data_IF_844653875337
#
_entry.id   IF_844653875337
#
_cell.length_a   1.000
_cell.length_b   1.000
_cell.length_c   1.000
_cell.angle_alpha   90.00
_cell.angle_beta   90.00
_cell.angle_gamma   90.00
#
_symmetry.space_group_name_H-M   'P 1'
#
loop_
_entity.id
_entity.type
_entity.pdbx_description
1 polymer ?
#
# COMPACT_ATOMS: atom_id res chain seq x y z
N UNK A 1 3.07 -5.97 -13.01
CA UNK A 1 2.14 -5.44 -14.57
C UNK A 1 3.02 -3.89 -15.05
N UNK A 2 2.31 -3.78 -16.78
CA UNK A 2 2.97 -2.88 -17.55
C UNK A 2 1.47 -1.69 -17.17
N UNK A 3 1.85 -0.43 -17.53
CA UNK A 3 1.09 0.45 -17.48
C UNK A 3 -0.27 0.91 -18.10
N UNK A 4 -0.31 -0.22 -19.63
CA UNK A 4 -1.63 -0.78 -20.51
C UNK A 4 -2.29 -1.46 -19.46
N UNK A 5 -1.84 -2.64 -18.95
CA UNK A 5 -2.17 -3.55 -18.01
C UNK A 5 -3.45 -2.49 -16.97
N UNK A 6 -2.60 -1.59 -16.06
CA UNK A 6 -3.62 -1.05 -15.02
C UNK A 6 -4.46 0.32 -15.89
N UNK A 7 -4.07 0.55 -17.38
CA UNK A 7 -5.29 1.09 -17.64
C UNK A 7 -6.19 0.67 -18.49
N UNK A 8 -6.10 -0.82 -18.28
CA UNK A 8 -7.07 -1.88 -18.97
C UNK A 8 -8.01 -1.97 -18.04
N UNK A 9 -7.75 -2.24 -16.70
CA UNK A 9 -8.34 -2.57 -15.29
C UNK A 9 -9.11 -1.25 -14.61
N UNK A 10 -8.55 -0.31 -14.87
CA UNK A 10 -9.34 0.97 -15.06
C UNK A 10 -10.62 1.24 -15.58
N UNK A 11 -10.44 0.78 -16.92
CA UNK A 11 -11.23 1.27 -18.29
C UNK A 11 -12.44 -0.03 -18.06
N UNK A 12 -12.15 -0.74 -17.11
CA UNK A 12 -13.13 -1.89 -16.95
C UNK A 12 -14.22 -1.79 -16.01
N UNK A 13 -13.81 -0.37 -14.76
CA UNK A 13 -14.57 -0.37 -13.66
C UNK A 13 -15.43 1.29 -14.12
N UNK A 14 -16.38 1.29 -13.18
CA UNK A 14 -17.43 2.03 -12.31
C UNK A 14 -16.30 3.16 -11.38
N UNK A 15 -16.07 2.69 -10.74
CA UNK A 15 -15.04 2.88 -9.32
C UNK A 15 -13.64 1.92 -9.22
N UNK A 16 -13.02 3.07 -8.59
CA UNK A 16 -11.16 2.65 -8.55
C UNK A 16 -11.23 3.24 -7.30
N UNK A 17 -10.80 1.72 -6.40
CA UNK A 17 -10.46 1.97 -5.00
C UNK A 17 -8.68 1.92 -5.18
N UNK A 18 -7.92 3.08 -5.05
CA UNK A 18 -6.46 3.39 -4.92
C UNK A 18 -6.35 3.14 -3.50
N UNK A 19 -5.36 2.06 -3.51
CA UNK A 19 -4.98 1.55 -2.03
C UNK A 19 -3.56 2.12 -1.63
N UNK A 20 -3.66 3.00 -0.59
CA UNK A 20 -2.46 3.35 0.01
C UNK A 20 -1.97 2.88 1.18
N UNK A 21 -0.77 3.08 1.73
CA UNK A 21 -0.22 2.84 3.36
C UNK A 21 -0.38 3.78 3.82
N UNK A 22 -1.22 3.81 5.14
CA UNK A 22 -1.89 4.78 5.99
C UNK A 22 -0.80 5.45 6.51
N UNK A 23 0.48 4.91 6.62
CA UNK A 23 2.23 5.44 7.10
C UNK A 23 2.77 6.61 6.36
N UNK A 24 2.29 6.47 4.96
CA UNK A 24 2.71 7.37 4.31
C UNK A 24 2.28 7.87 2.57
N UNK A 25 1.00 8.20 3.01
CA UNK A 25 0.04 8.06 1.74
C UNK A 25 0.39 9.06 0.64
N UNK A 26 1.06 10.01 1.42
CA UNK A 26 1.71 10.77 -0.63
C UNK A 26 2.65 9.90 -0.79
N UNK A 27 3.55 9.72 -0.57
CA UNK A 27 5.14 8.69 -0.67
C UNK A 27 4.40 7.24 -2.21
N UNK A 28 3.11 6.84 -1.42
CA UNK A 28 1.81 5.56 -1.72
C UNK A 28 0.76 6.16 -3.14
N UNK A 29 0.88 7.53 -3.25
CA UNK A 29 -0.22 7.72 -4.18
C UNK A 29 0.71 7.95 -5.43
N UNK A 30 0.01 7.35 -6.57
CA UNK A 30 0.20 7.37 -7.96
C UNK A 30 -0.51 8.95 -8.74
N UNK A 31 0.16 9.62 -8.99
CA UNK A 31 -0.90 11.07 -9.74
C UNK A 31 -0.71 10.30 -10.94
N UNK A 32 -0.07 9.04 -11.62
CA UNK A 32 -0.76 8.80 -12.91
C UNK A 32 -2.03 7.69 -12.97
N UNK A 33 -1.64 7.41 -11.96
CA UNK A 33 -3.20 6.46 -12.00
C UNK A 33 -4.72 7.64 -11.39
N UNK A 34 -4.65 8.70 -10.28
CA UNK A 34 -5.12 10.04 -10.59
C UNK A 34 -5.96 10.42 -12.01
N UNK A 35 -4.96 10.80 -12.40
CA UNK A 35 -5.08 11.20 -13.81
C UNK A 35 -5.39 10.24 -15.30
N UNK A 36 -5.62 8.92 -15.08
CA UNK A 36 -6.20 8.08 -15.67
C UNK A 36 -7.46 7.96 -15.49
N UNK A 37 -7.68 7.65 -14.01
CA UNK A 37 -9.24 7.97 -13.27
C UNK A 37 -10.29 9.13 -14.01
N UNK A 38 -9.46 10.57 -13.33
CA UNK A 38 -10.12 11.54 -13.98
C UNK A 38 -10.28 12.05 -15.57
N UNK A 39 -9.18 11.41 -16.23
CA UNK A 39 -9.25 11.51 -17.57
C UNK A 39 -10.47 10.48 -18.13
N UNK A 40 -10.79 9.76 -17.61
CA UNK A 40 -11.77 8.61 -17.90
C UNK A 40 -13.26 8.58 -17.36
N UNK A 41 -13.33 9.80 -16.17
CA UNK A 41 -14.84 10.88 -15.70
C UNK A 41 -15.16 8.83 -14.89
N UNK A 42 -14.07 8.23 -13.81
CA UNK A 42 -14.23 7.11 -13.12
C UNK A 42 -14.58 8.24 -11.83
N UNK A 43 -14.87 7.40 -11.08
CA UNK A 43 -15.00 7.89 -9.13
C UNK A 43 -13.87 7.55 -8.86
N UNK A 44 -13.58 8.06 -7.74
CA UNK A 44 -12.06 7.89 -7.08
C UNK A 44 -12.00 7.69 -5.43
N UNK A 45 -11.74 6.50 -5.07
CA UNK A 45 -11.71 6.28 -3.57
C UNK A 45 -10.12 6.35 -3.26
N UNK A 46 -10.13 6.79 -2.48
CA UNK A 46 -8.30 6.40 -1.65
C UNK A 46 -9.15 5.67 0.05
N UNK A 47 -8.11 4.36 -0.37
CA UNK A 47 -8.25 3.32 0.69
C UNK A 47 -6.95 3.73 1.24
N UNK A 48 -6.74 4.53 2.90
CA UNK A 48 -5.84 4.17 3.91
C UNK A 48 -5.70 2.64 4.07
N UNK A 49 -4.94 2.08 4.10
CA UNK A 49 -4.84 0.87 4.50
C UNK A 49 -3.75 0.46 5.08
N UNK A 50 -3.70 -0.27 6.27
CA UNK A 50 -3.18 0.02 7.71
C UNK A 50 -2.50 0.36 8.49
N UNK A 51 -4.15 1.35 8.61
CA UNK A 51 -4.91 2.39 9.72
C UNK A 51 -4.26 2.17 11.04
N UNK A 52 -3.97 0.57 11.62
CA UNK A 52 -3.58 0.49 12.58
C UNK A 52 -2.22 0.36 13.25
N UNK A 53 -1.28 0.72 12.01
CA UNK A 53 0.75 1.37 12.07
C UNK A 53 0.58 2.95 12.47
N UNK A 54 -0.59 3.38 12.44
CA UNK A 54 -0.66 4.87 12.61
C UNK A 54 -1.47 4.89 14.08
N UNK A 55 -1.25 6.30 14.78
CA UNK A 55 -2.10 6.75 15.69
C UNK A 55 -3.28 7.29 15.18
N UNK A 56 -4.07 7.48 16.01
CA UNK A 56 -5.98 7.73 15.67
C UNK A 56 -6.14 9.46 14.87
N UNK A 57 -5.25 10.09 15.88
CA UNK A 57 -5.09 11.40 15.38
C UNK A 57 -4.63 11.48 14.14
N UNK A 58 -3.73 11.12 13.97
CA UNK A 58 -2.70 11.37 12.61
C UNK A 58 -3.97 10.63 11.19
N UNK A 59 -4.39 9.66 11.61
CA UNK A 59 -5.21 8.80 10.45
C UNK A 59 -6.61 9.94 10.25
N UNK A 60 -6.95 10.36 11.76
CA UNK A 60 -8.24 11.35 11.24
C UNK A 60 -7.51 12.84 10.65
N UNK A 61 -6.23 13.12 10.65
CA UNK A 61 -5.24 14.51 10.30
C UNK A 61 -5.24 13.92 8.32
N UNK A 62 -4.83 12.81 8.39
CA UNK A 62 -4.95 12.45 6.54
C UNK A 62 -6.16 12.79 6.34
N UNK A 63 -7.30 11.90 6.72
CA UNK A 63 -8.69 12.40 6.49
C UNK A 63 -9.12 13.42 6.25
N UNK A 64 -9.12 14.06 6.98
CA UNK A 64 -9.63 16.05 6.68
C UNK A 64 -8.24 16.45 5.70
N UNK A 65 -6.90 15.75 5.17
CA UNK A 65 -6.11 16.68 4.45
C UNK A 65 -6.92 16.10 3.16
N UNK A 66 -6.68 15.05 3.00
CA UNK A 66 -7.59 14.46 1.74
C UNK A 66 -8.85 14.67 1.25
N UNK A 67 -9.84 14.65 2.07
CA UNK A 67 -11.37 15.56 2.20
C UNK A 67 -11.35 17.06 2.07
N UNK A 68 -9.99 17.61 1.80
CA UNK A 68 -9.96 19.36 1.93
C UNK A 68 -9.72 19.11 0.45
N UNK A 69 -8.69 18.05 -0.58
CA UNK A 69 -8.06 17.96 -1.69
C UNK A 69 -9.52 17.38 -2.50
N UNK A 70 -10.83 17.15 -2.11
CA UNK A 70 -11.81 16.84 -2.56
C UNK A 70 -12.02 15.62 -2.95
N UNK A 71 -10.85 14.36 -2.71
CA UNK A 71 -11.19 12.91 -2.32
C UNK A 71 -12.46 12.22 -1.68
N UNK A 72 -12.86 11.17 -1.62
CA UNK A 72 -13.76 10.42 -1.17
C UNK A 72 -12.24 9.38 0.03
N UNK A 73 -11.86 9.89 1.24
CA UNK A 73 -10.98 9.01 1.71
C UNK A 73 -11.06 8.03 3.02
N UNK A 74 -10.86 6.60 2.97
CA UNK A 74 -11.14 5.91 4.00
C UNK A 74 -10.16 4.97 4.49
N UNK A 75 -10.32 5.18 5.74
CA UNK A 75 -9.28 3.80 6.46
C UNK A 75 -9.55 2.84 6.82
N UNK A 76 -8.55 1.74 6.21
CA UNK A 76 -8.97 0.04 6.36
C UNK A 76 -8.17 -0.41 7.37
N UNK A 77 -7.94 -0.83 8.46
CA UNK A 77 -7.23 -2.10 8.95
C UNK A 77 -7.84 -3.43 8.54
N UNK A 78 -7.33 -4.06 8.21
CA UNK A 78 -7.97 -4.97 8.03
C UNK A 78 -7.29 -6.42 8.26
N UNK A 79 -6.36 -6.12 9.41
CA UNK A 79 -5.48 -6.91 10.42
C UNK A 79 -6.80 -6.43 11.56
N UNK A 80 -7.12 -5.58 11.97
CA UNK A 80 -8.55 -5.23 13.00
C UNK A 80 -9.61 -5.72 12.52
N UNK A 81 -10.33 -5.70 11.11
CA UNK A 81 -10.96 -5.86 10.41
C UNK A 81 -12.02 -4.98 10.56
N UNK A 82 -11.42 -3.48 10.30
CA UNK A 82 -12.29 -1.78 10.28
C UNK A 82 -12.28 -1.31 9.79
N UNK A 83 -12.93 -0.73 8.95
CA UNK A 83 -13.50 0.27 8.07
C UNK A 83 -14.19 -0.14 6.65
N UNK A 84 -14.21 -1.83 6.73
CA UNK A 84 -14.61 -2.07 5.59
C UNK A 84 -16.37 -2.27 5.31
N UNK A 85 -17.05 -1.64 6.19
CA UNK A 85 -18.61 -1.09 6.09
C UNK A 85 -18.47 0.16 5.68
N UNK A 86 -17.29 0.75 6.15
CA UNK A 86 -17.51 2.15 6.03
C UNK A 86 -17.11 2.02 3.80
N UNK A 87 -16.46 1.44 3.86
CA UNK A 87 -15.74 1.52 2.39
C UNK A 87 -16.91 0.81 1.70
N UNK A 88 -17.46 -0.08 1.91
CA UNK A 88 -18.88 -1.13 1.27
C UNK A 88 -19.64 0.64 0.72
N UNK A 89 -19.99 1.11 2.06
CA UNK A 89 -21.39 2.41 1.79
C UNK A 89 -20.48 3.15 0.86
N UNK A 90 -19.34 3.67 1.16
CA UNK A 90 -18.30 4.80 0.11
C UNK A 90 -18.62 4.40 -1.05
N UNK A 91 -18.33 3.07 -1.19
CA UNK A 91 -18.32 2.31 -2.74
C UNK A 91 -20.12 2.92 -3.45
N UNK A 92 -20.66 2.63 -2.52
CA UNK A 92 -22.56 2.22 -3.16
C UNK A 92 -22.93 3.97 -3.55
N UNK A 93 -22.18 4.72 -2.54
CA UNK A 93 -22.80 6.66 -2.71
C UNK A 93 -22.23 6.65 -3.66
N UNK A 94 -21.14 6.76 -3.68
CA UNK A 94 -19.79 7.39 -5.17
C UNK A 94 -20.25 6.68 -6.86
N UNK A 95 -20.77 5.31 -6.61
CA UNK A 95 -21.13 4.46 -7.28
C UNK A 95 -22.27 5.22 -8.87
N UNK A 96 -22.00 5.40 -9.98
CA UNK A 96 -23.00 6.34 -10.77
C UNK A 96 -23.89 5.51 -10.78
N UNK A 97 -23.97 3.99 -10.63
CA UNK A 97 -25.26 2.88 -10.71
C UNK A 97 -24.88 1.70 -10.34
N UNK A 98 -26.10 0.82 -9.81
CA UNK A 98 -25.62 -0.40 -9.12
C UNK A 98 -26.88 -1.87 -9.87
N UNK A 99 -25.81 -2.86 -9.81
CA UNK A 99 -24.57 -3.01 -9.43
C UNK A 99 -23.50 -2.49 -10.23
N UNK A 100 -22.05 -1.83 -9.42
CA UNK A 100 -21.20 -1.31 -9.60
C UNK A 100 -20.14 -2.12 -9.72
N UNK A 101 -19.00 -1.92 -10.93
CA UNK A 101 -17.76 -2.61 -10.79
C UNK A 101 -17.00 -1.86 -10.54
N UNK A 102 -15.89 -2.82 -9.88
CA UNK A 102 -14.91 -1.73 -8.98
C UNK A 102 -13.48 -2.29 -9.13
N UNK A 103 -12.46 -1.27 -9.50
CA UNK A 103 -10.82 -1.88 -9.35
C UNK A 103 -10.02 -1.52 -8.16
N UNK A 104 -9.21 -2.71 -7.77
CA UNK A 104 -8.39 -1.98 -6.81
C UNK A 104 -7.05 -1.88 -7.29
N UNK A 105 -6.69 -0.74 -7.31
CA UNK A 105 -5.34 -0.48 -7.78
C UNK A 105 -4.28 0.36 -6.61
N UNK A 106 -3.27 0.11 -6.98
CA UNK A 106 -1.79 0.37 -5.83
C UNK A 106 -0.59 0.10 -5.55
N UNK A 107 -0.13 0.62 -5.12
CA UNK A 107 1.70 0.02 -5.63
C UNK A 107 1.84 -1.47 -4.09
N UNK A 108 3.10 -2.32 -4.83
CA UNK A 108 3.01 -3.62 -3.89
C UNK A 108 3.34 -2.89 -2.80
N UNK A 109 2.62 -4.37 -1.71
CA UNK A 109 2.90 -3.97 -0.58
C UNK A 109 1.98 -3.09 0.67
N UNK A 110 1.50 -2.11 -0.52
CA UNK A 110 -0.20 -1.19 0.02
C UNK A 110 -1.00 -1.98 1.06
N UNK A 111 -1.51 -3.43 0.60
CA UNK A 111 -2.28 -4.28 1.45
C UNK A 111 -3.71 -4.04 0.13
N UNK A 112 -3.28 -4.22 -0.93
CA UNK A 112 -4.56 -4.62 -2.08
C UNK A 112 -5.09 -5.89 -1.88
N UNK A 113 -4.56 -6.82 -1.72
CA UNK A 113 -4.93 -8.33 -1.51
C UNK A 113 -5.76 -8.70 -0.32
N UNK A 114 -5.49 -7.99 0.59
CA UNK A 114 -5.95 -8.04 1.99
C UNK A 114 -7.53 -6.95 1.94
N UNK A 115 -6.94 -6.19 1.22
CA UNK A 115 -8.34 -5.21 0.93
C UNK A 115 -9.59 -6.04 0.04
N UNK A 116 -9.25 -6.34 -0.57
CA UNK A 116 -9.82 -7.58 -1.72
C UNK A 116 -10.40 -8.72 -0.88
N UNK A 117 -9.72 -9.33 -0.38
CA UNK A 117 -10.16 -10.06 0.63
C UNK A 117 -11.33 -9.81 1.76
N UNK A 118 -11.13 -8.72 2.44
CA UNK A 118 -12.16 -8.10 3.00
C UNK A 118 -13.32 -8.00 2.60
N UNK A 119 -13.08 -7.64 1.60
CA UNK A 119 -14.17 -7.16 0.58
C UNK A 119 -14.91 -8.79 -0.15
N UNK A 120 -14.08 -9.03 -0.40
CA UNK A 120 -14.90 -10.70 -1.12
C UNK A 120 -15.35 -11.15 0.39
N UNK A 121 -15.06 -11.06 1.90
CA UNK A 121 -15.66 -11.79 2.89
C UNK A 121 -15.69 -13.52 2.63
N UNK A 122 -16.53 -14.36 3.79
CA UNK A 122 -16.91 -15.22 3.79
C UNK A 122 -17.97 -16.10 2.64
N UNK A 123 -19.32 -15.27 2.06
CA UNK A 123 -20.39 -15.22 1.52
C UNK A 123 -19.88 -14.58 -0.31
N UNK A 124 -18.77 -14.46 -0.73
CA UNK A 124 -18.92 -14.27 -1.40
C UNK A 124 -19.54 -15.24 -3.06
N UNK A 125 -19.98 -14.79 -3.66
CA UNK A 125 -20.28 -15.86 -5.18
C UNK A 125 -19.48 -16.00 -5.62
N UNK A 126 -19.27 -17.36 -5.93
CA UNK A 126 -18.22 -17.47 -7.26
C UNK A 126 -17.90 -16.69 -8.62
N UNK A 127 -17.02 -16.68 -9.19
CA UNK A 127 -17.08 -15.85 -10.51
C UNK A 127 -17.78 -15.87 -11.03
N UNK A 128 -18.19 -14.72 -11.76
CA UNK A 128 -19.47 -14.64 -12.20
C UNK A 128 -19.15 -14.05 -13.57
N UNK A 129 -19.88 -14.22 -14.87
CA UNK A 129 -19.90 -13.56 -15.72
C UNK A 129 -21.01 -12.96 -15.63
N UNK A 130 -20.20 -11.55 -15.70
CA UNK A 130 -21.49 -10.58 -15.68
C UNK A 130 -20.49 -9.20 -16.67
N UNK A 131 -20.19 -9.24 -18.03
CA UNK A 131 -20.47 -8.27 -18.80
C UNK A 131 -20.74 -7.98 -20.10
N UNK A 132 -22.22 -7.65 -20.11
CA UNK A 132 -22.98 -8.05 -21.53
C UNK A 132 -23.20 -6.29 -22.20
N UNK A 133 -22.45 -5.37 -21.60
CA UNK A 133 -22.03 -4.22 -22.56
C UNK A 133 -21.36 -4.02 -23.90
N UNK A 134 -21.76 -3.16 -24.66
CA UNK A 134 -20.49 -2.89 -26.30
C UNK A 134 -19.06 -2.17 -25.15
N UNK A 135 -18.08 -2.91 -25.81
CA UNK A 135 -17.19 -2.16 -25.27
C UNK A 135 -16.21 -3.12 -24.13
N UNK A 136 -16.88 -4.55 -23.88
CA UNK A 136 -16.50 -5.79 -22.83
C UNK A 136 -14.97 -6.01 -23.30
N UNK A 137 -13.47 -6.12 -22.51
CA UNK A 137 -12.54 -6.16 -22.70
C UNK A 137 -12.24 -7.96 -22.29
N UNK A 138 -11.87 -8.55 -23.52
CA UNK A 138 -11.90 -10.09 -23.61
C UNK A 138 -10.88 -10.86 -22.70
N UNK A 139 -10.82 -10.59 -21.32
CA UNK A 139 -9.39 -11.14 -20.49
C UNK A 139 -10.02 -10.62 -19.09
N UNK A 140 -10.78 -10.30 -18.56
CA UNK A 140 -10.75 -9.20 -17.05
C UNK A 140 -11.60 -10.49 -16.32
N UNK A 141 -11.48 -10.52 -15.44
CA UNK A 141 -12.23 -11.57 -14.64
C UNK A 141 -13.26 -10.55 -13.31
N UNK A 142 -14.27 -11.12 -13.00
CA UNK A 142 -15.14 -10.30 -12.02
C UNK A 142 -15.40 -11.38 -10.89
N UNK A 143 -15.23 -11.14 -9.74
CA UNK A 143 -15.40 -11.49 -7.96
C UNK A 143 -16.72 -10.61 -7.62
N UNK A 144 -17.72 -11.45 -7.17
CA UNK A 144 -18.86 -10.67 -6.62
C UNK A 144 -18.67 -10.58 -5.14
N UNK A 145 -18.85 -9.61 -4.88
CA UNK A 145 -18.00 -9.01 -3.41
C UNK A 145 -19.81 -8.87 -2.78
N UNK A 146 -20.32 -8.12 -3.75
CA UNK A 146 -21.92 -8.49 -2.77
C UNK A 146 -23.03 -8.40 -3.95
N UNK A 147 -24.49 -7.88 -3.55
CA UNK A 147 -25.41 -8.13 -4.64
C UNK A 147 -24.97 -6.59 -5.64
N UNK A 148 -24.93 -6.16 -4.66
CA UNK A 148 -24.53 -4.41 -5.67
C UNK A 148 -22.92 -4.15 -6.04
N UNK A 149 -22.08 -4.75 -6.00
CA UNK A 149 -20.70 -4.68 -6.16
C UNK A 149 -20.10 -5.99 -7.05
N UNK A 150 -19.80 -5.45 -7.83
CA UNK A 150 -18.83 -6.99 -8.73
C UNK A 150 -17.18 -5.57 -8.78
N UNK A 151 -16.40 -6.99 -8.33
CA UNK A 151 -14.78 -6.43 -7.87
C UNK A 151 -14.34 -6.96 -9.77
N UNK A 152 -13.16 -6.38 -10.45
CA UNK A 152 -12.35 -6.58 -11.04
C UNK A 152 -11.36 -7.67 -10.58
N UNK A 153 -11.10 -8.95 -10.99
CA UNK A 153 -10.08 -9.82 -10.42
C UNK A 153 -9.01 -9.30 -11.27
N UNK A 154 -7.64 -8.67 -10.83
CA UNK A 154 -6.88 -8.38 -11.94
C UNK A 154 -5.54 -8.61 -10.55
N UNK A 155 -4.45 -9.58 -11.09
CA UNK A 155 -3.00 -9.78 -10.54
C UNK A 155 -2.49 -8.70 -10.87
N UNK A 156 -2.81 -7.75 -10.12
CA UNK A 156 -1.58 -6.57 -10.69
C UNK A 156 -0.96 -5.57 -9.55
N UNK A 157 -0.10 -4.93 -9.70
CA UNK A 157 0.23 -3.79 -8.74
C UNK A 157 0.86 -2.55 -9.35
N UNK A 158 0.71 -1.50 -9.26
CA UNK A 158 1.14 -0.44 -9.92
C UNK A 158 2.62 -0.35 -10.47
N UNK A 159 3.35 -0.09 -11.56
CA UNK A 159 4.66 -0.52 -12.10
C UNK A 159 5.50 0.49 -10.85
N UNK A 160 6.42 0.24 -10.33
CA UNK A 160 6.97 1.12 -9.05
C UNK A 160 7.97 2.07 -9.78
N UNK A 161 7.93 2.93 -9.66
CA UNK A 161 9.14 4.31 -10.87
C UNK A 161 9.76 4.90 -8.94
N UNK A 162 10.76 6.33 -9.63
CA UNK A 162 11.07 6.96 -8.77
C UNK A 162 12.56 6.52 -7.76
N UNK A 163 13.34 7.40 -7.31
CA UNK A 163 14.33 7.01 -6.72
C UNK A 163 14.64 5.72 -5.56
N UNK A 164 15.77 5.20 -5.62
CA UNK A 164 15.54 4.26 -4.65
C UNK A 164 14.93 4.10 -3.58
N UNK A 165 14.78 5.10 -2.59
CA UNK A 165 14.51 5.15 -1.12
C UNK A 165 12.57 5.03 -1.52
N UNK A 166 12.22 5.72 -2.30
CA UNK A 166 10.84 5.64 -2.99
C UNK A 166 10.40 4.38 -3.71
N UNK A 167 11.27 3.39 -4.21
CA UNK A 167 10.78 2.59 -4.40
C UNK A 167 10.62 1.46 -3.26
N UNK A 168 11.42 1.59 -2.52
CA UNK A 168 11.15 0.48 -1.23
C UNK A 168 10.08 1.16 -0.70
N UNK A 169 9.79 2.49 -0.35
CA UNK A 169 8.33 2.94 0.21
C UNK A 169 7.29 2.52 -0.42
N UNK A 170 7.50 2.04 -1.88
CA UNK A 170 6.53 1.60 -2.71
C UNK A 170 6.61 -0.06 -2.68
N UNK A 171 6.75 -0.28 -2.23
CA UNK A 171 7.14 -2.07 -1.83
C UNK A 171 8.06 -2.39 -2.90
N UNK A 172 8.96 -2.35 -3.40
CA UNK A 172 9.70 -3.37 -3.82
C UNK A 172 10.36 -4.37 -3.39
N UNK A 173 10.23 -5.35 -3.65
CA UNK A 173 11.20 -6.85 -3.19
C UNK A 173 12.52 -6.63 -3.02
N UNK A 174 12.89 -6.91 -1.40
CA UNK A 174 13.86 -7.07 -1.08
C UNK A 174 15.01 -7.51 -2.02
N UNK A 175 14.71 -8.75 -3.12
CA UNK A 175 15.13 -9.70 -3.99
C UNK A 175 15.53 -9.26 -4.67
N UNK A 176 15.00 -8.05 -5.24
CA UNK A 176 15.09 -7.15 -6.88
C UNK A 176 15.92 -5.69 -6.46
N UNK A 177 16.05 -5.59 -5.02
CA UNK A 177 16.96 -3.98 -4.75
C UNK A 177 18.49 -4.54 -4.99
N UNK A 178 19.03 -3.89 -6.04
CA UNK A 178 20.80 -4.04 -6.28
C UNK A 178 22.07 -3.57 -5.01
N UNK A 179 21.45 -2.91 -4.63
CA UNK A 179 22.48 -2.43 -3.38
C UNK A 179 21.23 -2.19 -1.96
N UNK A 180 21.22 -3.41 -1.05
CA UNK A 180 20.04 -3.08 -0.34
C UNK A 180 20.88 -2.51 1.06
N UNK A 181 21.85 -2.24 0.96
CA UNK A 181 22.79 -1.53 2.37
C UNK A 181 22.26 -0.03 2.15
N UNK A 182 22.67 0.20 1.33
CA UNK A 182 22.63 2.13 0.38
C UNK A 182 21.46 2.85 0.47
N UNK A 183 20.49 1.72 0.13
CA UNK A 183 18.87 1.35 0.25
C UNK A 183 18.23 1.58 1.77
N UNK A 184 18.67 0.57 2.38
CA UNK A 184 18.68 0.31 3.70
C UNK A 184 19.11 1.31 4.56
N UNK A 185 20.34 2.01 4.37
CA UNK A 185 20.57 3.48 5.09
C UNK A 185 20.06 4.59 5.18
N UNK A 186 19.29 5.10 3.69
CA UNK A 186 18.30 5.92 3.41
C UNK A 186 16.97 5.70 4.19
N UNK A 187 16.75 4.57 3.86
CA UNK A 187 15.90 4.16 5.14
C UNK A 187 15.85 4.01 6.23
N UNK A 188 16.56 3.62 7.07
CA UNK A 188 16.84 3.85 8.35
C UNK A 188 17.04 5.24 8.78
N UNK A 189 17.72 6.52 8.42
CA UNK A 189 18.09 7.69 8.54
C UNK A 189 16.50 8.29 8.35
N UNK A 190 15.66 7.47 7.10
CA UNK A 190 14.09 8.23 7.16
C UNK A 190 13.33 7.89 8.07
N UNK A 191 13.21 6.90 8.50
CA UNK A 191 12.60 6.20 9.92
C UNK A 191 13.31 7.12 11.05
N UNK A 192 14.45 7.09 11.12
CA UNK A 192 14.68 7.97 12.42
C UNK A 192 14.58 9.37 12.38
N UNK A 193 14.57 9.99 11.55
CA UNK A 193 14.07 11.58 11.01
C UNK A 193 12.55 11.87 11.73
N UNK A 194 11.63 11.02 11.28
CA UNK A 194 10.40 10.64 11.70
C UNK A 194 9.69 10.43 13.11
N UNK A 195 10.68 8.98 13.37
CA UNK A 195 10.75 8.22 14.50
C UNK A 195 11.79 7.84 15.26
N UNK A 196 12.52 8.57 16.05
CA UNK A 196 14.01 8.47 17.07
C UNK A 196 13.92 7.35 17.37
N UNK A 197 12.50 6.95 18.56
CA UNK A 197 12.88 5.79 18.89
C UNK A 197 12.02 4.22 18.45
N UNK A 198 11.87 4.37 17.02
CA UNK A 198 11.90 2.89 15.90
C UNK A 198 12.47 2.35 16.03
N UNK A 199 13.50 2.25 15.96
CA UNK A 199 14.73 1.15 16.45
C UNK A 199 14.92 0.78 17.53
N UNK A 200 14.81 1.53 18.67
CA UNK A 200 14.56 1.35 19.83
C UNK A 200 13.50 -0.03 20.05
N UNK A 201 12.09 0.55 19.73
CA UNK A 201 10.65 -0.36 19.52
C UNK A 201 10.77 -1.83 19.12
N UNK A 202 11.16 -1.38 17.71
CA UNK A 202 11.60 -2.75 16.80
C UNK A 202 12.51 -3.58 17.07
N UNK A 203 13.67 -3.36 17.70
CA UNK A 203 14.61 -4.18 17.71
C UNK A 203 15.06 -4.05 19.29
N UNK A 204 15.25 -3.17 19.96
CA UNK A 204 15.99 -3.00 21.54
C UNK A 204 16.93 -2.15 21.05
N UNK A 205 17.22 -1.16 20.26
CA UNK A 205 18.40 -0.68 19.99
C UNK A 205 18.52 0.85 20.06
N UNK A 206 19.05 1.42 20.71
CA UNK A 206 19.45 2.57 20.73
C UNK A 206 20.00 3.46 20.12
N UNK A 207 20.77 2.93 19.13
CA UNK A 207 21.91 3.77 17.64
C UNK A 207 20.34 4.56 17.00
N UNK A 208 21.31 5.36 16.68
CA UNK A 208 20.54 6.36 14.91
C UNK A 208 21.91 5.78 14.25
N UNK A 209 22.50 5.41 13.90
CA UNK A 209 23.23 5.42 13.01
C UNK A 209 23.33 3.91 12.03
N UNK A 210 23.00 3.93 11.09
CA UNK A 210 22.20 3.11 10.32
C UNK A 210 23.65 1.70 10.16
N UNK A 211 25.11 1.99 10.11
CA UNK A 211 25.66 0.96 10.40
C UNK A 211 25.65 0.15 11.62
N UNK A 212 25.56 0.93 12.78
CA UNK A 212 25.51 -0.24 14.00
C UNK A 212 24.44 -0.92 13.98
N UNK A 213 23.11 -0.04 13.35
CA UNK A 213 21.86 -0.64 13.55
C UNK A 213 21.99 -2.04 12.99
N UNK A 214 22.70 -2.05 11.59
CA UNK A 214 22.67 -3.26 10.61
C UNK A 214 23.67 -4.12 11.23
N UNK A 215 24.76 -3.83 12.04
CA UNK A 215 25.95 -4.64 12.37
C UNK A 215 24.52 -5.24 13.30
N UNK A 216 24.35 -4.38 14.54
CA UNK A 216 23.65 -5.41 15.80
C UNK A 216 22.28 -6.21 15.04
N UNK A 217 21.85 -6.09 14.15
CA UNK A 217 21.26 -6.69 13.70
C UNK A 217 21.53 -8.09 13.21
N UNK A 218 22.64 -7.85 12.45
CA UNK A 218 23.51 -9.15 12.01
C UNK A 218 24.36 -10.10 12.61
N UNK A 219 24.96 -9.43 14.06
CA UNK A 219 25.50 -9.97 15.40
C UNK A 219 24.06 -11.18 15.73
N UNK A 220 22.79 -10.07 16.53
CA UNK A 220 21.82 -10.85 17.19
C UNK A 220 21.58 -12.04 16.20
N UNK A 221 21.38 -11.93 15.27
CA UNK A 221 20.93 -13.15 14.35
C UNK A 221 21.84 -14.29 14.05
N UNK A 222 23.53 -13.73 14.31
CA UNK A 222 24.41 -14.89 14.13
C UNK A 222 24.81 -15.09 12.77
N UNK A 223 24.52 -13.71 11.94
CA UNK A 223 24.69 -14.06 10.54
C UNK A 223 26.49 -12.96 10.23
N UNK A 224 27.43 -14.27 9.96
CA UNK A 224 28.47 -13.58 9.70
C UNK A 224 29.08 -14.40 8.93
N UNK A 225 29.97 -13.79 7.84
CA UNK A 225 30.63 -14.34 6.86
C UNK A 225 31.67 -15.17 7.65
N UNK A 226 31.72 -16.96 6.98
CA UNK A 226 32.31 -17.92 7.91
C UNK A 226 34.22 -17.67 7.43
N UNK A 227 34.63 -16.52 6.83
CA UNK A 227 35.90 -16.32 6.47
C UNK A 227 36.70 -15.33 7.28
N UNK A 228 35.86 -14.21 7.18
CA UNK A 228 36.39 -13.23 7.43
C UNK A 228 35.75 -13.50 9.18
N UNK A 229 34.71 -13.51 9.53
CA UNK A 229 33.87 -12.96 11.03
C UNK A 229 33.20 -12.24 11.18
N UNK A 230 33.28 -11.28 10.23
CA UNK A 230 32.62 -10.00 9.81
C UNK A 230 30.91 -10.02 9.80
N UNK A 231 30.06 -9.02 10.42
CA UNK A 231 28.76 -9.36 10.10
C UNK A 231 27.69 -9.49 8.67
N UNK A 232 27.46 -10.25 8.64
CA UNK A 232 26.52 -10.22 6.92
C UNK A 232 25.52 -8.77 7.29
N UNK A 233 25.98 -7.56 6.83
CA UNK A 233 25.23 -6.45 7.05
C UNK A 233 24.43 -6.40 5.73
N UNK A 234 24.42 -7.26 4.98
CA UNK A 234 23.48 -7.29 3.39
C UNK A 234 22.06 -8.07 3.53
N UNK A 235 22.30 -9.14 4.70
CA UNK A 235 21.12 -10.03 5.26
C UNK A 235 20.45 -9.16 6.15
N UNK A 236 20.88 -8.06 6.77
CA UNK A 236 20.31 -7.29 7.99
C UNK A 236 20.11 -6.14 7.05
N UNK A 237 20.27 -5.44 6.40
CA UNK A 237 19.67 -4.51 5.32
C UNK A 237 18.57 -5.13 4.88
N UNK A 238 18.40 -6.16 4.12
CA UNK A 238 16.92 -6.97 3.61
C UNK A 238 15.76 -7.13 4.56
N UNK A 239 16.66 -7.46 5.84
CA UNK A 239 15.67 -8.05 6.67
C UNK A 239 14.88 -6.24 7.33
N UNK A 240 16.10 -5.40 7.37
CA UNK A 240 15.08 -3.97 7.98
C UNK A 240 14.23 -3.60 6.52
N UNK A 241 14.76 -3.65 5.74
CA UNK A 241 13.49 -3.59 4.32
C UNK A 241 12.07 -4.47 4.22
N UNK A 242 12.22 -5.42 4.86
CA UNK A 242 11.25 -6.37 5.14
C UNK A 242 10.08 -5.87 6.19
N UNK A 243 11.06 -5.87 7.45
CA UNK A 243 10.33 -5.89 8.58
C UNK A 243 9.62 -4.25 8.53
N UNK A 244 10.19 -3.55 7.93
CA UNK A 244 9.42 -2.03 7.23
C UNK A 244 8.07 -2.30 6.50
N UNK A 245 8.33 -3.36 5.62
CA UNK A 245 6.74 -3.53 4.85
C UNK A 245 5.97 -4.64 5.92
N UNK A 246 6.36 -5.22 6.69
CA UNK A 246 5.61 -6.08 7.51
C UNK A 246 4.73 -4.94 8.79
N UNK A 247 5.68 -3.63 8.86
CA UNK A 247 4.99 -2.91 10.29
C UNK A 247 5.54 -3.11 11.03
N UNK A 248 6.96 -4.15 11.51
CA UNK A 248 7.31 -4.08 12.60
C UNK A 248 8.23 -2.88 13.23
N UNK A 249 8.72 -2.16 12.27
CA UNK A 249 9.46 -0.76 12.63
C UNK A 249 8.13 0.21 12.88
N UNK A 250 8.52 1.15 13.57
CA UNK A 250 6.85 2.03 13.70
C UNK A 250 7.04 3.22 13.16
N UNK A 251 6.72 3.71 11.76
CA UNK A 251 6.81 4.66 11.24
C UNK A 251 5.85 5.22 10.29
N UNK A 252 5.36 6.58 10.56
CA UNK A 252 4.66 7.27 9.79
C UNK A 252 4.75 9.03 9.85
N UNK A 253 4.10 9.61 9.17
CA UNK A 253 4.11 10.96 8.54
C UNK A 253 2.94 11.81 9.05
N UNK A 254 3.00 13.10 9.50
CA UNK A 254 1.71 13.63 9.77
C UNK A 254 1.28 14.45 8.03
N UNK A 255 0.68 14.85 8.03
CA UNK A 255 0.69 15.55 6.40
C UNK A 255 0.69 17.31 6.81
N UNK A 256 1.15 17.55 6.53
CA UNK A 256 1.72 18.87 6.10
C UNK A 256 0.32 19.76 5.62
N UNK A 257 -0.25 20.72 7.01
CA UNK A 257 -0.95 21.48 7.03
C UNK A 257 -1.11 22.01 5.67
N UNK A 258 -2.20 21.98 5.24
CA UNK A 258 -2.49 23.11 4.12
C UNK A 258 -2.45 24.20 4.48
N UNK A 259 -1.95 24.94 3.90
CA UNK A 259 -2.03 26.57 4.03
C UNK A 259 -3.25 27.30 3.47
#
# INVERSE_FOLDING_TARGET
MSWSEVRRVIDSADVVLHVLDARDPLSTLSARVESIVRRQGKELVLVLNKADLVPRDVAEAWKRYFAGRGYNAVYVSTTRHQGTLILRRTIKRVAPRLPTVVAVVGFPKTGKSSIINALKGRRSAPTSPYPGSPGYTKGVQFVRVDKDILMVDTPGVIPIEGDPLERVIRGTPVEHIEDPVGVAHMLIKRVIDKRPDAFKKAYGLDSVDPDEILRAIATKHGWFYKKSGDPLVEEAARKVIRDFHDGLIPYYVEPVEAE
#
